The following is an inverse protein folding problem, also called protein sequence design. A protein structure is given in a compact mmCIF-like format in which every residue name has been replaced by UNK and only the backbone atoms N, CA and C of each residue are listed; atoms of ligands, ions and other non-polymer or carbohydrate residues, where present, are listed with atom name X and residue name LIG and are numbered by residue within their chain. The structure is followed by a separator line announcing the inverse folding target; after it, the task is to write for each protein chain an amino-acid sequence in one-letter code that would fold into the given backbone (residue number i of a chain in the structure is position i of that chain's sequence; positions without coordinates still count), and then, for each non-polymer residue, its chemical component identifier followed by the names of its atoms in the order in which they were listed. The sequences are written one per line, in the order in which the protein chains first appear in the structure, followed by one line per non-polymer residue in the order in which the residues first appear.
data_IF_968422404917
#
_entry.id   IF_968422404917
#
_cell.length_a   1.000
_cell.length_b   1.000
_cell.length_c   1.000
_cell.angle_alpha   90.00
_cell.angle_beta   90.00
_cell.angle_gamma   90.00
#
_symmetry.space_group_name_H-M   'P 1'
#
loop_
_entity.id
_entity.type
_entity.pdbx_description
1 polymer ?
#
# COMPACT_ATOMS: atom_id res chain seq x y z
N UNK A 1 0.90 -26.84 -10.20
CA UNK A 1 0.20 -25.61 -10.96
C UNK A 1 0.09 -24.83 -10.05
N UNK A 2 0.42 -23.54 -9.92
CA UNK A 2 -0.08 -22.46 -8.83
C UNK A 2 -1.91 -22.04 -9.11
N UNK A 3 -2.33 -22.37 -8.06
CA UNK A 3 -3.98 -21.89 -8.06
C UNK A 3 -4.04 -20.49 -7.69
N UNK A 4 -5.15 -19.97 -8.69
CA UNK A 4 -5.30 -18.41 -8.66
C UNK A 4 -5.80 -18.02 -7.17
N UNK A 5 -6.05 -18.91 -6.28
CA UNK A 5 -6.67 -18.80 -4.92
C UNK A 5 -5.66 -18.86 -3.99
N UNK A 6 -4.25 -18.70 -4.24
CA UNK A 6 -3.14 -19.34 -3.42
C UNK A 6 -2.58 -17.60 -3.44
N UNK A 7 -2.60 -16.73 -4.53
CA UNK A 7 -1.87 -15.55 -4.21
C UNK A 7 -3.13 -14.19 -4.46
N UNK A 8 -2.53 -13.55 -3.32
CA UNK A 8 -2.78 -11.71 -3.69
C UNK A 8 -2.04 -10.79 -4.52
N UNK A 9 -2.61 -9.72 -5.14
CA UNK A 9 -1.01 -9.21 -5.96
C UNK A 9 -1.21 -7.96 -5.35
N UNK A 10 -0.13 -6.70 -4.67
CA UNK A 10 -0.55 -5.34 -4.52
C UNK A 10 0.55 -4.67 -5.39
N UNK A 11 -0.10 -3.71 -6.18
CA UNK A 11 0.29 -2.83 -7.36
C UNK A 11 0.59 -1.65 -6.22
N UNK A 12 1.89 -1.28 -6.54
CA UNK A 12 2.41 0.00 -6.48
C UNK A 12 2.78 0.92 -7.15
N UNK A 13 3.33 2.17 -7.61
CA UNK A 13 3.26 3.10 -8.40
C UNK A 13 4.99 3.57 -8.69
N UNK A 14 5.98 2.30 -7.86
CA UNK A 14 7.38 2.75 -8.71
C UNK A 14 7.71 1.89 -9.96
N UNK A 15 8.34 3.58 -10.47
CA UNK A 15 8.61 3.00 -12.37
C UNK A 15 8.86 1.70 -12.76
N UNK A 16 8.66 0.91 -13.50
CA UNK A 16 9.74 0.06 -14.16
C UNK A 16 9.54 -1.19 -13.68
N UNK A 17 8.17 -1.36 -13.02
CA UNK A 17 8.14 -2.71 -12.23
C UNK A 17 7.57 -3.72 -12.78
N UNK A 18 8.00 -4.62 -12.82
CA UNK A 18 7.35 -6.06 -13.81
C UNK A 18 5.89 -6.39 -12.65
N UNK A 19 4.98 -6.67 -13.71
CA UNK A 19 3.61 -7.43 -12.72
C UNK A 19 3.81 -8.83 -12.91
N UNK A 20 3.61 -9.88 -12.06
CA UNK A 20 3.54 -11.10 -12.21
C UNK A 20 2.37 -11.89 -13.12
N UNK A 21 2.62 -12.52 -13.85
CA UNK A 21 1.97 -13.51 -15.00
C UNK A 21 1.21 -14.85 -14.45
N UNK A 22 0.73 -14.51 -13.63
CA UNK A 22 -0.58 -15.45 -12.86
C UNK A 22 -1.69 -14.78 -12.41
N UNK A 23 -3.09 -15.49 -12.82
CA UNK A 23 -4.26 -14.94 -12.44
C UNK A 23 -4.12 -14.75 -10.66
N UNK A 24 -4.83 -13.83 -10.30
CA UNK A 24 -4.72 -14.09 -8.86
C UNK A 24 -6.64 -13.23 -8.71
N UNK A 25 -6.64 -13.19 -7.35
CA UNK A 25 -8.44 -13.16 -6.73
C UNK A 25 -8.67 -11.56 -7.09
N UNK A 26 -7.55 -10.76 -5.74
CA UNK A 26 -7.15 -10.08 -5.78
C UNK A 26 -6.15 -8.87 -5.73
N UNK A 27 -6.66 -7.61 -6.59
CA UNK A 27 -5.45 -7.14 -6.58
C UNK A 27 -5.99 -5.24 -5.78
N UNK A 28 -4.50 -5.20 -5.11
CA UNK A 28 -4.91 -4.22 -3.97
C UNK A 28 -3.76 -3.57 -4.69
N UNK A 29 -4.43 -2.24 -5.29
CA UNK A 29 -3.47 -0.87 -5.97
C UNK A 29 -3.67 0.45 -4.93
N UNK A 30 -2.41 0.65 -4.71
CA UNK A 30 -2.03 2.00 -3.73
C UNK A 30 -2.45 3.24 -4.29
N UNK A 31 -3.00 4.13 -4.04
CA UNK A 31 -3.52 5.21 -4.51
C UNK A 31 -2.96 5.31 -6.38
N UNK A 32 -2.63 6.06 -7.23
CA UNK A 32 -2.27 6.32 -8.51
C UNK A 32 -1.73 4.85 -9.41
N UNK A 33 -1.60 3.93 -8.24
CA UNK A 33 -1.36 2.53 -9.04
C UNK A 33 -2.46 1.72 -9.73
N UNK A 34 -3.31 2.59 -9.25
CA UNK A 34 -4.73 1.77 -9.73
C UNK A 34 -4.79 1.59 -11.37
N UNK A 35 -4.37 2.33 -12.08
CA UNK A 35 -4.20 2.39 -13.47
C UNK A 35 -3.19 0.86 -13.90
N UNK A 36 -2.34 0.47 -13.15
CA UNK A 36 -1.75 -0.63 -13.46
C UNK A 36 -2.41 -1.88 -12.90
N UNK A 37 -3.80 -1.54 -12.12
CA UNK A 37 -4.67 -2.81 -11.88
C UNK A 37 -5.44 -3.14 -12.65
N UNK A 38 -5.79 -1.77 -13.47
CA UNK A 38 -6.63 -1.87 -14.82
C UNK A 38 -6.20 -2.30 -15.95
N UNK A 39 -4.68 -2.09 -16.04
CA UNK A 39 -3.89 -2.85 -17.17
C UNK A 39 -3.76 -4.72 -16.78
N UNK A 40 -3.84 -4.81 -15.32
CA UNK A 40 -3.42 -6.21 -14.98
C UNK A 40 -4.79 -6.99 -15.05
N UNK A 41 -5.83 -6.45 -14.93
CA UNK A 41 -7.14 -6.44 -15.03
C UNK A 41 -7.65 -7.40 -17.08
N UNK A 42 -6.77 -6.49 -17.67
CA UNK A 42 -6.51 -6.66 -19.31
C UNK A 42 -6.28 -8.25 -19.91
N UNK A 43 -5.48 -8.66 -18.95
CA UNK A 43 -4.20 -10.26 -18.81
C UNK A 43 -5.93 -11.03 -18.09
N UNK A 44 -6.40 -10.73 -17.00
CA UNK A 44 -6.74 -11.39 -16.19
C UNK A 44 -8.10 -10.66 -15.88
N UNK A 45 -9.36 -10.81 -16.45
CA UNK A 45 -10.77 -9.89 -16.46
C UNK A 45 -11.35 -10.70 -15.20
N UNK A 46 -11.22 -11.64 -15.09
CA UNK A 46 -11.95 -12.31 -13.36
C UNK A 46 -11.25 -11.64 -11.76
N UNK A 47 -10.44 -11.08 -12.07
CA UNK A 47 -9.41 -10.08 -11.16
C UNK A 47 -10.03 -9.04 -10.53
N UNK A 48 -10.19 -8.95 -8.82
CA UNK A 48 -11.07 -7.89 -7.97
C UNK A 48 -10.04 -6.78 -8.28
N UNK A 49 -10.43 -5.38 -8.38
CA UNK A 49 -9.77 -4.12 -8.05
C UNK A 49 -9.98 -3.49 -6.52
N UNK A 50 -8.88 -3.59 -5.89
CA UNK A 50 -9.10 -2.98 -4.87
C UNK A 50 -8.33 -2.44 -4.86
N UNK A 51 -8.99 -0.69 -4.86
CA UNK A 51 -8.26 0.42 -4.77
C UNK A 51 -7.63 0.97 -3.30
N UNK A 52 -6.91 1.02 -2.88
CA UNK A 52 -6.33 1.94 -1.30
C UNK A 52 -6.03 3.08 -1.64
N UNK A 53 -6.87 3.62 -0.82
CA UNK A 53 -6.54 5.40 -1.01
C UNK A 53 -6.20 5.97 0.00
N UNK A 54 -5.09 7.15 0.20
CA UNK A 54 -5.35 8.13 1.22
C UNK A 54 -5.95 9.08 0.66
N UNK A 55 -6.94 8.93 1.72
CA UNK A 55 -8.46 10.28 1.70
C UNK A 55 -7.52 11.22 0.99
N UNK A 56 -6.83 12.12 2.02
CA UNK A 56 -6.59 12.96 1.57
C UNK A 56 -5.61 13.46 0.51
N UNK A 57 -5.21 12.65 -0.36
CA UNK A 57 -4.16 12.28 -1.75
C UNK A 57 -5.06 12.54 -2.70
N UNK A 58 -5.75 11.34 -2.17
CA UNK A 58 -7.57 11.51 -3.49
C UNK A 58 -7.88 12.66 -3.46
N UNK A 59 -8.21 13.25 -2.56
CA UNK A 59 -8.95 14.75 -2.83
C UNK A 59 -7.92 15.92 -3.16
N UNK A 60 -6.57 15.83 -3.33
CA UNK A 60 -5.54 17.16 -3.54
C UNK A 60 -5.05 16.55 -4.81
N UNK A 61 -5.15 15.36 -5.37
CA UNK A 61 -4.36 14.76 -6.30
C UNK A 61 -5.25 14.35 -7.56
N UNK A 62 -5.65 15.44 -8.45
CA UNK A 62 -6.12 14.86 -9.78
C UNK A 62 -5.86 13.78 -10.66
N UNK A 63 -4.74 13.37 -10.59
CA UNK A 63 -4.33 12.38 -11.20
C UNK A 63 -4.62 11.23 -10.38
N UNK A 64 -4.10 11.20 -9.37
CA UNK A 64 -4.64 9.75 -8.78
C UNK A 64 -6.41 10.10 -8.48
N UNK A 65 -7.43 10.78 -8.32
CA UNK A 65 -8.34 10.45 -8.97
C UNK A 65 -8.63 10.24 -9.84
N UNK A 66 -8.26 10.68 -11.10
CA UNK A 66 -8.44 9.87 -12.30
C UNK A 66 -8.09 9.07 -12.42
N UNK A 67 -7.26 7.74 -12.21
CA UNK A 67 -6.47 6.86 -12.19
C UNK A 67 -7.31 5.92 -11.84
N UNK A 68 -7.41 6.06 -10.37
CA UNK A 68 -8.82 5.34 -8.98
C UNK A 68 -9.82 5.54 -10.31
N UNK A 69 -10.90 6.35 -10.53
CA UNK A 69 -12.21 6.43 -11.09
C UNK A 69 -12.00 5.58 -12.71
N UNK A 70 -10.50 5.84 -13.32
CA UNK A 70 -10.47 4.89 -14.73
C UNK A 70 -10.36 3.83 -14.60
N UNK A 71 -9.68 3.00 -13.03
CA UNK A 71 -9.78 1.43 -13.13
C UNK A 71 -11.00 0.90 -12.62
N UNK A 72 -12.09 1.38 -11.88
CA UNK A 72 -13.72 1.15 -12.30
C UNK A 72 -13.26 0.18 -11.08
N UNK A 73 -12.90 0.51 -9.68
CA UNK A 73 -12.52 -0.24 -8.67
C UNK A 73 -14.01 -1.09 -8.08
N UNK A 74 -13.90 -2.32 -7.61
CA UNK A 74 -14.75 -3.10 -7.40
C UNK A 74 -15.09 -2.95 -5.88
N UNK A 75 -13.52 -2.43 -5.17
CA UNK A 75 -13.87 -1.94 -3.79
C UNK A 75 -12.93 -0.98 -3.73
N UNK A 76 -13.25 -0.03 -3.21
CA UNK A 76 -12.48 1.07 -2.45
C UNK A 76 -12.23 1.21 -0.78
N UNK A 77 -10.93 0.98 -0.68
CA UNK A 77 -10.40 1.15 1.30
C UNK A 77 -10.07 2.47 0.92
N UNK A 78 -10.49 2.90 1.84
CA UNK A 78 -10.24 4.49 2.14
C UNK A 78 -9.64 4.62 3.68
N UNK A 79 -8.17 5.52 3.55
CA UNK A 79 -7.62 5.60 4.97
C UNK A 79 -7.51 7.21 5.27
N UNK A 80 -7.71 7.46 6.66
CA UNK A 80 -7.28 8.44 7.41
C UNK A 80 -8.91 9.41 7.09
N UNK A 81 -9.69 9.20 6.80
CA UNK A 81 -10.72 10.34 6.44
C UNK A 81 -12.24 9.42 5.79
N UNK A 82 -13.05 10.50 6.22
CA UNK A 82 -14.59 9.79 5.54
C UNK A 82 -14.05 10.91 3.88
N UNK A 83 -13.83 10.14 2.78
CA UNK A 83 -14.57 10.84 1.58
C UNK A 83 -15.69 11.33 1.18
N UNK A 84 -15.91 11.97 0.86
CA UNK A 84 -17.51 12.57 0.10
C UNK A 84 -17.75 12.12 -1.36
N UNK A 85 -17.84 10.75 -0.82
CA UNK A 85 -18.35 9.69 -2.35
C UNK A 85 -18.79 10.11 -3.17
N UNK A 86 -20.14 11.12 -2.87
CA UNK A 86 -21.00 11.36 -3.73
C UNK A 86 -20.61 12.61 -5.05
N UNK A 87 -18.96 12.72 -4.34
CA UNK A 87 -18.76 13.81 -5.24
C UNK A 87 -17.93 13.34 -6.34
N UNK A 88 -17.61 11.79 -6.41
CA UNK A 88 -16.74 11.33 -7.23
C UNK A 88 -17.75 10.41 -8.35
N UNK A 89 -17.27 9.58 -9.30
CA UNK A 89 -18.35 9.29 -9.99
C UNK A 89 -17.83 7.34 -10.10
N UNK A 90 -17.73 6.90 -8.86
CA UNK A 90 -17.72 5.53 -9.05
C UNK A 90 -18.19 4.90 -9.91
N UNK A 91 -17.94 3.51 -10.15
CA UNK A 91 -18.97 2.22 -10.74
C UNK A 91 -20.32 2.41 -9.70
N UNK A 92 -21.70 2.24 -9.75
CA UNK A 92 -22.84 2.28 -8.77
C UNK A 92 -22.88 0.97 -8.01
N UNK A 93 -21.92 -0.33 -8.23
CA UNK A 93 -21.59 -1.27 -7.49
C UNK A 93 -20.53 -1.77 -6.99
N UNK A 94 -19.26 0.06 -6.65
CA UNK A 94 -18.28 -0.25 -6.03
C UNK A 94 -18.47 -0.17 -4.42
N UNK A 95 -17.83 -1.39 -3.60
CA UNK A 95 -18.21 -1.19 -2.18
C UNK A 95 -17.26 -0.53 -1.66
N UNK A 96 -17.51 0.24 -0.41
CA UNK A 96 -16.70 1.28 0.45
C UNK A 96 -16.05 1.19 2.08
N UNK A 97 -14.79 0.48 1.59
CA UNK A 97 -14.42 1.02 3.36
C UNK A 97 -13.80 1.99 4.02
N UNK A 98 -13.85 2.14 5.01
CA UNK A 98 -13.10 3.47 5.40
C UNK A 98 -12.75 3.33 6.89
N UNK A 99 -11.26 3.27 7.42
CA UNK A 99 -10.91 3.44 8.71
C UNK A 99 -10.20 4.62 9.06
N UNK A 100 -10.61 4.64 10.03
CA UNK A 100 -10.30 5.52 11.06
C UNK A 100 -8.75 5.78 11.44
N UNK A 101 -8.02 6.60 12.11
CA UNK A 101 -6.78 6.47 12.47
C UNK A 101 -6.28 5.83 13.67
N UNK A 102 -7.32 5.44 14.61
CA UNK A 102 -7.09 4.12 15.37
C UNK A 102 -7.52 3.07 14.60
N UNK A 103 -8.26 2.55 14.17
CA UNK A 103 -8.09 1.13 13.63
C UNK A 103 -7.04 0.98 12.62
N UNK A 104 -6.51 2.13 11.72
CA UNK A 104 -5.04 1.49 10.98
C UNK A 104 -4.18 1.19 11.69
N UNK A 105 -4.12 2.24 13.08
CA UNK A 105 -2.73 1.96 13.99
C UNK A 105 -3.25 0.35 14.61
N UNK A 106 -4.57 -0.12 15.05
CA UNK A 106 -4.50 -1.61 15.27
C UNK A 106 -4.34 -2.61 14.68
N UNK A 107 -4.88 -2.45 13.30
CA UNK A 107 -4.30 -3.06 12.14
C UNK A 107 -2.84 -3.57 12.37
N UNK A 108 -2.36 -2.26 12.41
CA UNK A 108 -0.62 -2.07 12.00
C UNK A 108 -0.05 -2.85 13.16
N UNK A 109 -0.12 -2.38 14.40
CA UNK A 109 0.19 -3.19 15.92
C UNK A 109 0.19 -4.42 15.84
N UNK A 110 -0.60 -5.14 14.91
CA UNK A 110 -0.90 -6.54 14.99
C UNK A 110 0.05 -7.63 14.36
N UNK A 111 0.85 -7.08 13.53
CA UNK A 111 1.88 -7.26 12.16
C UNK A 111 3.50 -7.07 13.01
N UNK A 112 3.59 -6.29 14.48
CA UNK A 112 4.37 -6.01 14.60
C UNK A 112 4.98 -6.51 15.69
N UNK A 113 6.30 -6.98 16.27
CA UNK A 113 6.96 -7.26 17.21
C UNK A 113 7.04 -5.84 18.52
N UNK A 114 6.66 -4.37 18.12
CA UNK A 114 6.36 -3.89 18.90
C UNK A 114 5.37 -2.90 18.91
N UNK A 115 5.17 -2.38 20.42
CA UNK A 115 4.02 -1.79 20.53
C UNK A 115 3.58 -0.66 19.92
N UNK A 116 2.47 0.06 19.67
CA UNK A 116 1.39 0.92 19.14
C UNK A 116 1.85 1.86 19.24
N UNK A 117 2.73 2.37 19.97
CA UNK A 117 3.51 3.56 20.51
C UNK A 117 4.55 3.97 19.46
N UNK A 118 5.29 2.87 19.58
CA UNK A 118 6.62 2.77 18.73
C UNK A 118 6.32 3.34 17.19
N UNK A 119 5.01 2.82 16.53
CA UNK A 119 4.87 2.89 15.42
C UNK A 119 4.67 4.38 15.34
N UNK A 120 4.21 4.89 16.00
CA UNK A 120 3.91 6.76 16.16
C UNK A 120 5.02 7.27 16.73
N UNK A 121 6.38 6.69 17.43
CA UNK A 121 7.41 7.67 17.66
C UNK A 121 8.21 7.43 16.46
N UNK A 122 8.14 6.48 15.61
CA UNK A 122 9.21 6.21 14.45
C UNK A 122 8.45 7.06 13.43
N UNK A 123 7.23 7.50 13.64
CA UNK A 123 6.96 8.45 12.25
C UNK A 123 8.09 10.39 12.93
N UNK A 124 8.13 10.50 13.99
CA UNK A 124 8.63 11.50 14.60
C UNK A 124 10.44 11.41 14.57
N UNK A 125 10.61 9.53 14.47
CA UNK A 125 12.00 9.21 14.37
C UNK A 125 12.90 10.84 14.00
N UNK A 126 12.88 11.14 12.77
CA UNK A 126 13.76 12.33 11.91
C UNK A 126 13.33 13.51 12.69
N UNK A 127 12.97 14.27 13.30
CA UNK A 127 12.97 15.34 14.37
C UNK A 127 14.09 15.00 15.25
N UNK A 128 15.34 15.85 15.07
CA UNK A 128 16.51 15.62 16.06
C UNK A 128 16.02 16.83 17.13
N UNK A 129 15.27 17.35 17.66
CA UNK A 129 15.05 17.92 18.88
C UNK A 129 13.62 17.42 19.40
N UNK A 130 13.86 16.80 21.33
CA UNK A 130 12.94 16.34 21.40
C UNK A 130 11.22 17.33 21.70
N UNK A 131 11.29 18.23 21.49
CA UNK A 131 10.31 19.30 22.20
C UNK A 131 9.48 19.03 20.39
N UNK A 132 10.13 19.39 19.29
CA UNK A 132 9.76 19.06 17.76
C UNK A 132 9.02 17.78 17.81
N UNK A 133 9.63 16.88 18.22
CA UNK A 133 8.98 15.21 18.23
C UNK A 133 7.38 15.27 18.64
N UNK A 134 7.39 16.39 20.37
CA UNK A 134 6.31 16.04 20.89
C UNK A 134 4.91 17.29 20.07
N UNK A 135 5.70 18.31 19.30
CA UNK A 135 5.40 19.44 18.39
C UNK A 135 4.30 18.49 17.58
N UNK A 136 5.25 17.97 16.57
CA UNK A 136 4.89 17.07 15.48
C UNK A 136 4.27 15.77 15.81
N UNK A 137 4.27 15.29 16.96
CA UNK A 137 3.07 14.05 17.13
C UNK A 137 1.80 14.76 17.68
N UNK A 138 1.57 16.33 18.65
CA UNK A 138 0.48 16.45 18.80
C UNK A 138 -0.50 17.00 17.08
N UNK A 139 0.26 17.93 15.96
CA UNK A 139 0.06 18.27 14.92
C UNK A 139 -0.71 17.08 14.06
N UNK A 140 0.06 15.79 14.33
CA UNK A 140 -0.48 14.66 13.61
C UNK A 140 -1.28 13.93 14.18
N UNK A 141 -1.27 13.98 15.57
CA UNK A 141 -2.74 13.07 16.19
C UNK A 141 -4.20 14.38 15.85
N UNK A 142 -3.52 15.85 15.51
CA UNK A 142 -4.75 17.02 15.49
C UNK A 142 -5.61 16.61 14.11
N UNK A 143 -4.24 16.47 12.86
CA UNK A 143 -4.47 16.71 11.50
C UNK A 143 -4.63 15.30 11.13
N UNK A 144 -4.85 13.93 12.34
CA UNK A 144 -5.61 12.71 11.60
C UNK A 144 -3.87 11.73 10.65
N UNK A 145 -2.83 12.01 10.60
CA UNK A 145 -1.64 11.61 9.65
C UNK A 145 -1.20 10.50 10.82
N UNK A 146 -1.58 10.25 11.74
CA UNK A 146 -0.35 9.11 12.70
C UNK A 146 -1.01 7.94 12.01
N UNK A 147 -0.41 7.89 10.99
CA UNK A 147 -0.43 6.44 10.38
C UNK A 147 0.48 5.70 9.88
N UNK A 148 1.53 5.97 10.78
CA UNK A 148 3.16 5.06 10.78
C UNK A 148 3.27 4.40 9.23
N UNK A 149 2.75 3.80 8.14
CA UNK A 149 3.09 2.86 6.97
C UNK A 149 2.26 3.98 6.04
N UNK A 150 3.20 4.19 5.03
CA UNK A 150 2.64 4.43 3.61
C UNK A 150 1.40 4.09 3.00
N UNK A 151 0.48 4.51 2.06
CA UNK A 151 -0.77 3.37 1.33
C UNK A 151 -0.04 2.52 0.61
N UNK A 152 1.19 2.71 0.01
CA UNK A 152 1.44 0.99 -0.22
C UNK A 152 2.08 0.48 0.67
N UNK A 153 2.21 0.46 1.59
CA UNK A 153 2.42 -0.61 2.68
C UNK A 153 1.53 -1.32 3.65
N UNK A 154 0.72 -0.14 3.51
CA UNK A 154 -0.98 -0.58 4.86
C UNK A 154 -1.61 -1.29 3.78
N UNK A 155 -1.72 -1.42 2.36
CA UNK A 155 -2.02 -2.47 1.05
C UNK A 155 -1.71 -3.65 1.24
N UNK A 156 -0.24 -3.79 1.81
CA UNK A 156 0.34 -4.79 2.01
C UNK A 156 -0.49 -5.56 3.36
N UNK A 157 -0.75 -4.86 4.22
CA UNK A 157 -0.70 -5.01 5.93
C UNK A 157 -2.42 -5.32 5.85
N UNK A 158 -2.75 -4.70 4.80
CA UNK A 158 -3.96 -5.45 4.42
C UNK A 158 -5.13 -6.36 4.34
N UNK A 159 -3.96 -6.52 2.80
CA UNK A 159 -4.23 -7.91 2.54
C UNK A 159 -3.86 -9.07 2.97
N UNK A 160 -2.47 -9.38 3.58
CA UNK A 160 -2.53 -10.11 5.17
C UNK A 160 -3.93 -10.45 5.58
N UNK A 161 -4.37 -9.08 5.93
CA UNK A 161 -5.07 -9.21 6.80
C UNK A 161 -6.66 -10.16 6.23
N UNK A 162 -7.18 -9.55 5.25
CA UNK A 162 -8.23 -9.92 4.98
C UNK A 162 -8.30 -11.60 3.93
N UNK A 163 -6.49 -11.62 3.86
CA UNK A 163 -6.36 -13.20 3.25
C UNK A 163 -5.49 -14.20 4.15
N UNK A 164 -5.99 -14.19 5.01
CA UNK A 164 -4.96 -14.64 5.74
C UNK A 164 -4.41 -16.53 5.72
N UNK A 165 -4.62 -17.11 4.61
CA UNK A 165 -3.95 -17.80 3.88
C UNK A 165 -3.16 -18.48 2.71
N UNK A 166 -3.53 -17.03 1.95
CA UNK A 166 -2.95 -16.55 0.93
C UNK A 166 -1.52 -15.98 1.09
N UNK A 167 -0.60 -15.91 -0.38
CA UNK A 167 0.47 -15.44 -0.60
C UNK A 167 0.59 -14.40 -0.70
N UNK A 168 1.05 -12.98 -0.70
CA UNK A 168 0.87 -12.09 -1.11
C UNK A 168 2.36 -11.55 -2.02
N UNK A 169 2.04 -11.44 -3.12
CA UNK A 169 2.89 -10.69 -4.44
C UNK A 169 3.27 -9.05 -4.23
N UNK A 170 4.31 -8.92 -3.99
CA UNK A 170 4.36 -7.39 -3.81
C UNK A 170 5.07 -7.28 -5.34
N UNK A 171 4.27 -5.96 -6.05
CA UNK A 171 5.32 -5.44 -7.22
C UNK A 171 4.83 -3.74 -7.06
N UNK A 172 5.99 -2.88 -6.96
CA UNK A 172 6.27 -1.65 -7.65
C UNK A 172 6.17 -1.02 -6.47
N UNK A 173 5.94 -1.25 -4.54
CA UNK A 173 5.98 -0.41 -3.85
C UNK A 173 7.10 0.30 -3.30
N UNK A 174 7.46 1.44 -3.27
CA UNK A 174 8.79 2.36 -3.48
C UNK A 174 9.55 1.82 -1.89
N UNK A 175 9.72 1.21 -0.95
CA UNK A 175 10.32 0.84 -0.59
C UNK A 175 11.79 0.94 -0.83
N UNK A 176 12.79 1.06 -1.87
CA UNK A 176 13.87 0.82 -2.08
C UNK A 176 14.20 2.02 -2.92
N UNK A 177 13.30 2.74 -2.89
CA UNK A 177 13.39 4.85 -3.28
C UNK A 177 12.79 4.20 -4.57
N UNK A 178 13.02 5.33 -5.88
CA UNK A 178 12.34 5.46 -6.81
C UNK A 178 10.91 6.31 -6.72
N UNK A 179 10.85 7.41 -7.60
CA UNK A 179 9.60 7.95 -7.33
C UNK A 179 8.42 7.32 -7.68
N UNK A 180 6.98 8.05 -8.13
CA UNK A 180 5.98 7.78 -8.79
C UNK A 180 5.96 8.06 -10.29
N UNK A 181 5.94 6.71 -10.91
CA UNK A 181 5.61 6.66 -12.66
C UNK A 181 5.13 8.02 -13.03
N UNK A 182 3.69 8.69 -12.65
CA UNK A 182 3.23 9.06 -12.75
C UNK A 182 3.58 10.77 -11.98
N UNK A 183 4.42 11.25 -11.56
CA UNK A 183 4.91 12.25 -11.32
C UNK A 183 6.70 12.53 -11.16
N UNK A 184 7.21 12.77 -12.34
CA UNK A 184 8.52 12.54 -13.28
C UNK A 184 9.35 13.74 -11.76
N UNK A 185 8.86 14.30 -11.20
CA UNK A 185 9.40 15.57 -9.97
C UNK A 185 10.10 14.57 -8.75
N UNK A 186 8.97 13.48 -8.73
CA UNK A 186 9.19 12.70 -7.33
C UNK A 186 10.61 11.66 -6.66
N UNK A 187 12.33 12.13 -7.75
CA UNK A 187 13.11 11.60 -7.68
C UNK A 187 13.42 11.55 -5.96
N UNK A 188 12.95 12.57 -4.83
CA UNK A 188 12.84 12.50 -3.38
C UNK A 188 12.95 11.52 -2.88
N UNK A 189 13.57 10.66 -2.24
CA UNK A 189 13.17 9.72 -1.32
C UNK A 189 12.48 10.36 0.06
N UNK A 190 11.30 9.42 -0.04
CA UNK A 190 10.68 10.23 1.01
C UNK A 190 10.97 9.59 2.04
N UNK A 191 10.72 10.19 3.14
CA UNK A 191 11.19 9.87 4.30
C UNK A 191 10.25 8.66 4.77
N UNK A 192 9.27 8.55 4.44
CA UNK A 192 8.04 7.15 4.08
C UNK A 192 8.37 6.68 3.48
N UNK A 193 9.63 6.45 2.60
CA UNK A 193 10.16 4.59 1.84
C UNK A 193 11.04 4.62 3.32
N UNK A 194 11.51 5.35 3.94
CA UNK A 194 12.68 4.48 4.90
C UNK A 194 11.54 3.84 5.95
N UNK A 195 10.61 4.62 6.44
CA UNK A 195 10.00 4.23 7.33
C UNK A 195 9.37 2.86 6.96
N UNK A 196 8.80 2.31 5.93
CA UNK A 196 8.20 1.50 5.07
C UNK A 196 9.01 0.54 5.10
N UNK A 197 10.81 0.46 4.88
CA UNK A 197 11.51 -0.02 4.67
C UNK A 197 11.74 -0.43 6.32
N UNK A 198 12.12 -0.08 7.47
CA UNK A 198 11.94 -0.46 8.70
C UNK A 198 10.86 -1.14 9.04
N UNK A 199 9.50 -1.07 8.95
CA UNK A 199 8.57 -1.40 8.64
C UNK A 199 8.39 -3.31 8.12
N UNK A 200 9.15 -3.49 7.25
CA UNK A 200 8.62 -4.37 6.11
C UNK A 200 9.86 -5.49 7.10
N UNK A 201 11.39 -4.85 7.11
CA UNK A 201 12.26 -5.65 8.66
C UNK A 201 11.63 -5.76 10.11
N UNK A 202 10.84 -5.38 10.66
CA UNK A 202 10.17 -5.75 11.71
C UNK A 202 8.37 -6.50 11.44
N UNK A 203 8.61 -7.35 10.58
CA UNK A 203 7.27 -7.76 10.28
C UNK A 203 7.34 -9.46 11.22
N UNK A 204 6.78 -9.75 11.93
CA UNK A 204 6.30 -11.35 12.29
C UNK A 204 7.19 -12.09 11.57
N UNK A 205 7.61 -13.02 11.58
CA UNK A 205 8.23 -14.16 10.86
C UNK A 205 7.00 -14.91 10.09
N UNK A 206 5.95 -15.05 10.47
CA UNK A 206 4.45 -15.67 9.71
C UNK A 206 4.47 -14.80 8.88
N UNK A 207 4.14 -13.22 9.11
CA UNK A 207 3.52 -12.67 7.96
C UNK A 207 4.47 -12.66 6.73
N UNK A 208 5.82 -12.36 7.30
CA UNK A 208 7.24 -12.17 6.26
C UNK A 208 7.13 -13.29 5.39
N UNK A 209 6.91 -14.74 5.74
CA UNK A 209 7.07 -15.73 5.08
C UNK A 209 5.65 -15.79 3.98
N UNK A 210 5.04 -15.20 4.09
CA UNK A 210 4.04 -14.83 2.98
C UNK A 210 4.13 -13.94 2.23
N UNK A 211 5.08 -13.19 2.17
CA UNK A 211 5.69 -11.93 0.99
C UNK A 211 6.60 -12.99 0.21
N UNK A 212 5.93 -12.51 -0.86
CA UNK A 212 6.85 -12.59 -1.88
C UNK A 212 6.89 -11.11 -2.91
N UNK A 213 8.09 -10.50 -3.57
CA UNK A 213 8.28 -9.57 -4.67
C UNK A 213 8.81 -9.67 -6.18
N UNK A 214 8.48 -9.02 -7.01
CA UNK A 214 8.76 -8.79 -7.96
C UNK A 214 10.11 -7.65 -7.90
N UNK A 215 10.44 -6.99 -6.99
CA UNK A 215 11.79 -6.00 -6.94
C UNK A 215 12.51 -6.92 -6.33
N UNK A 216 13.62 -7.61 -7.15
CA UNK A 216 14.70 -7.86 -6.49
C UNK A 216 15.78 -7.24 -5.83
N UNK A 217 15.74 -6.22 -5.74
CA UNK A 217 16.17 -5.54 -4.55
C UNK A 217 15.43 -5.34 -2.80
N UNK A 218 14.17 -5.10 -3.06
CA UNK A 218 13.39 -5.85 -1.67
C UNK A 218 13.30 -6.48 -1.40
N UNK A 219 13.51 -7.97 -2.61
CA UNK A 219 13.39 -9.33 -1.98
C UNK A 219 14.99 -9.25 -0.97
N UNK A 220 16.12 -8.65 -1.91
CA UNK A 220 17.39 -9.28 -1.15
C UNK A 220 17.27 -7.94 0.81
N UNK A 221 17.09 -6.74 0.51
CA UNK A 221 16.95 -5.87 1.71
C UNK A 221 16.18 -6.75 3.06
N UNK A 222 14.89 -6.84 2.32
CA UNK A 222 13.69 -7.25 3.44
C UNK A 222 13.91 -8.69 3.75
N UNK A 223 14.58 -9.47 3.08
CA UNK A 223 14.66 -11.04 3.20
C UNK A 223 13.59 -12.40 2.50
N UNK A 224 12.52 -11.05 1.93
CA UNK A 224 11.22 -11.80 1.20
C UNK A 224 12.07 -13.03 0.15
N UNK A 225 10.72 -13.84 -0.13
CA UNK A 225 11.12 -14.56 -1.35
C UNK A 225 10.77 -13.70 -2.52
N UNK A 226 11.83 -13.86 -3.45
CA UNK A 226 11.85 -13.17 -4.95
C UNK A 226 10.93 -14.22 -5.82
N UNK A 227 10.05 -13.60 -6.59
CA UNK A 227 9.49 -13.61 -7.79
C UNK A 227 9.88 -14.18 -9.03
N UNK A 228 10.19 -15.49 -9.67
CA UNK A 228 10.82 -16.04 -9.79
C UNK A 228 9.91 -16.39 -11.67
N UNK A 229 8.77 -16.47 -11.37
CA UNK A 229 8.17 -16.43 -12.30
C UNK A 229 7.79 -15.79 -13.91
N UNK A 230 7.24 -15.95 -14.86
CA UNK A 230 6.66 -15.27 -15.63
C UNK A 230 6.33 -13.60 -15.22
N UNK A 231 6.68 -12.68 -16.01
CA UNK A 231 6.61 -11.07 -15.32
C UNK A 231 5.99 -10.80 -16.99
N UNK A 232 4.86 -9.77 -16.49
CA UNK A 232 4.07 -8.99 -17.19
C UNK A 232 5.08 -7.24 -17.37
N UNK A 233 5.02 -6.61 -18.44
CA UNK A 233 5.89 -5.42 -18.72
C UNK A 233 5.21 -4.43 -18.55
#
# INVERSE_FOLDING_TARGET
MDNKNDYVLILGSKPGSPMPNIEVTDVYAANGAAERAKTYKTFFPSANIISVIGAREFEKNIEVQKRVLDASPDIVVSRSGKLDLEKYNFKKNTKFITFSNFEQLMIQSNFFNFHILDIILKETYYESKFFKKIVHLLKSMKSGRLTGASTGFFSILYALKINPQKKVIISGIGMTGGGHYYNENSNRYSNRSLVDRKLILNLKSFFKSRLCTTDQELSKIAGIEFWRKDLIN
#
